data_IF_586369584759
#
_entry.id   IF_586369584759
#
_cell.length_a   1.000
_cell.length_b   1.000
_cell.length_c   1.000
_cell.angle_alpha   90.00
_cell.angle_beta   90.00
_cell.angle_gamma   90.00
#
_symmetry.space_group_name_H-M   'P 1'
#
loop_
_entity.id
_entity.type
_entity.pdbx_description
1 polymer ?
#
# COMPACT_ATOMS: atom_id res chain seq x y z
N UNK A 1 25.52 -33.02 -14.63
CA UNK A 1 24.08 -32.34 -14.36
C UNK A 1 23.99 -31.89 -15.48
N UNK A 2 22.69 -31.21 -16.45
CA UNK A 2 23.06 -30.25 -17.70
C UNK A 2 22.22 -29.02 -17.22
N UNK A 3 23.45 -28.06 -17.56
CA UNK A 3 23.49 -26.37 -17.07
C UNK A 3 21.62 -25.77 -17.66
N UNK A 4 21.47 -25.34 -16.75
CA UNK A 4 19.49 -24.57 -16.91
C UNK A 4 19.53 -22.92 -16.66
N UNK A 5 19.13 -22.59 -17.54
CA UNK A 5 18.59 -20.96 -17.69
C UNK A 5 18.07 -20.63 -15.99
N UNK A 6 18.19 -19.34 -15.18
CA UNK A 6 17.40 -19.65 -14.40
C UNK A 6 16.94 -17.73 -14.17
N UNK A 7 17.13 -17.27 -15.39
CA UNK A 7 16.60 -16.04 -15.51
C UNK A 7 17.67 -14.76 -16.21
N UNK A 8 16.87 -13.72 -15.99
CA UNK A 8 17.88 -12.49 -16.56
C UNK A 8 18.23 -11.60 -14.93
N UNK A 9 19.41 -11.17 -14.52
CA UNK A 9 19.72 -9.75 -13.68
C UNK A 9 19.93 -8.97 -14.00
N UNK A 10 20.08 -7.86 -13.64
CA UNK A 10 20.33 -6.80 -13.90
C UNK A 10 21.54 -5.93 -12.44
N UNK A 11 21.56 -6.65 -11.95
CA UNK A 11 22.14 -6.84 -10.65
C UNK A 11 23.97 -6.94 -10.85
N UNK A 12 24.25 -7.26 -12.03
CA UNK A 12 25.83 -7.57 -12.63
C UNK A 12 25.52 -6.94 -13.69
N UNK A 13 26.65 -6.46 -14.48
CA UNK A 13 26.81 -5.78 -15.57
C UNK A 13 28.23 -6.08 -16.21
N UNK A 14 28.22 -7.52 -15.49
CA UNK A 14 29.78 -7.93 -16.20
C UNK A 14 29.57 -9.49 -16.77
N UNK A 15 30.01 -10.13 -16.77
CA UNK A 15 30.58 -11.58 -17.60
C UNK A 15 31.38 -12.52 -16.67
N UNK A 16 31.12 -13.48 -15.97
CA UNK A 16 31.88 -13.89 -15.39
C UNK A 16 32.79 -15.07 -16.22
N UNK A 17 32.65 -15.22 -17.32
CA UNK A 17 33.53 -16.11 -18.18
C UNK A 17 34.36 -15.11 -18.94
N UNK A 18 34.40 -13.95 -19.61
CA UNK A 18 35.09 -13.08 -20.22
C UNK A 18 35.45 -11.85 -19.68
N UNK A 19 34.91 -11.34 -18.84
CA UNK A 19 35.78 -10.21 -17.85
C UNK A 19 35.04 -9.04 -18.83
N UNK A 20 34.16 -9.25 -19.93
CA UNK A 20 33.32 -8.06 -20.42
C UNK A 20 32.80 -7.20 -19.32
N UNK A 21 32.45 -5.96 -19.41
CA UNK A 21 31.83 -5.00 -18.49
C UNK A 21 30.31 -4.71 -19.54
N UNK A 22 30.21 -3.84 -18.78
CA UNK A 22 28.46 -2.97 -19.36
C UNK A 22 27.66 -3.77 -20.53
N UNK A 23 27.20 -4.45 -19.43
CA UNK A 23 26.60 -5.78 -20.40
C UNK A 23 25.56 -5.16 -20.73
N UNK A 24 24.45 -4.95 -21.42
CA UNK A 24 23.09 -4.90 -21.63
C UNK A 24 22.35 -5.50 -20.84
N UNK A 25 22.50 -6.96 -20.62
CA UNK A 25 22.11 -7.63 -20.01
C UNK A 25 22.41 -9.07 -19.63
N UNK A 26 22.30 -9.65 -17.97
CA UNK A 26 23.08 -10.96 -18.04
C UNK A 26 22.03 -11.44 -17.49
N UNK A 27 22.55 -13.39 -18.03
CA UNK A 27 21.51 -14.28 -18.14
C UNK A 27 22.19 -15.28 -16.69
N UNK A 28 21.52 -15.64 -15.86
CA UNK A 28 21.90 -16.30 -14.69
C UNK A 28 21.57 -17.45 -15.20
N UNK A 29 22.70 -18.63 -15.22
CA UNK A 29 22.80 -20.08 -15.03
C UNK A 29 22.93 -20.97 -14.06
N UNK A 30 22.61 -21.90 -14.15
CA UNK A 30 22.80 -23.35 -12.69
C UNK A 30 23.52 -23.89 -13.48
N UNK A 31 24.88 -24.22 -12.96
CA UNK A 31 25.57 -25.35 -13.71
C UNK A 31 25.44 -26.36 -12.69
N UNK A 32 24.79 -26.83 -11.60
CA UNK A 32 24.53 -28.06 -10.87
C UNK A 32 25.22 -27.09 -9.61
N UNK A 33 26.45 -27.39 -9.81
CA UNK A 33 27.66 -26.67 -8.48
C UNK A 33 28.14 -25.81 -8.21
N UNK A 34 27.51 -24.76 -8.90
CA UNK A 34 27.23 -23.61 -8.81
C UNK A 34 26.49 -22.45 -9.87
N UNK A 35 26.10 -20.91 -8.86
CA UNK A 35 25.51 -20.47 -9.92
C UNK A 35 25.93 -19.23 -10.69
N UNK A 36 26.10 -18.85 -11.95
CA UNK A 36 27.17 -18.25 -12.60
C UNK A 36 26.45 -17.20 -13.42
N UNK A 37 26.71 -16.21 -13.56
CA UNK A 37 26.27 -14.91 -14.53
C UNK A 37 27.24 -14.39 -15.82
N UNK A 38 26.35 -14.84 -16.32
CA UNK A 38 27.22 -14.71 -18.34
C UNK A 38 26.69 -13.76 -19.33
N UNK A 39 27.47 -12.91 -19.95
CA UNK A 39 26.70 -12.63 -21.31
C UNK A 39 25.77 -13.23 -22.18
N UNK A 40 24.69 -13.23 -22.57
CA UNK A 40 24.56 -13.62 -23.85
C UNK A 40 25.20 -14.83 -24.36
N UNK A 41 26.24 -13.93 -25.11
CA UNK A 41 27.28 -14.67 -26.38
C UNK A 41 27.85 -16.19 -25.02
N UNK A 42 28.83 -15.99 -23.83
CA UNK A 42 29.04 -16.85 -23.21
C UNK A 42 28.19 -17.75 -22.98
N UNK A 43 26.57 -17.62 -22.41
CA UNK A 43 25.74 -18.65 -21.91
C UNK A 43 25.60 -19.50 -23.16
N UNK A 44 25.53 -18.72 -24.84
CA UNK A 44 25.42 -19.25 -25.93
C UNK A 44 26.31 -20.61 -26.00
N UNK A 45 27.53 -20.40 -25.62
CA UNK A 45 28.61 -21.06 -25.95
C UNK A 45 28.49 -22.66 -25.12
N UNK A 46 28.20 -21.97 -23.54
CA UNK A 46 28.18 -22.64 -22.66
C UNK A 46 26.81 -24.03 -23.03
N UNK A 47 25.81 -23.41 -23.17
CA UNK A 47 24.74 -23.97 -23.23
C UNK A 47 24.61 -24.78 -24.70
N UNK A 48 25.78 -24.93 -25.67
CA UNK A 48 25.12 -24.85 -27.15
C UNK A 48 24.14 -24.72 -27.81
N UNK A 49 23.94 -23.56 -27.57
CA UNK A 49 22.29 -23.17 -28.35
C UNK A 49 22.47 -21.67 -28.55
N UNK A 50 21.33 -21.66 -29.84
CA UNK A 50 21.60 -20.25 -30.37
C UNK A 50 21.64 -19.04 -29.15
N UNK A 51 21.94 -18.08 -29.18
CA UNK A 51 21.81 -16.44 -28.43
C UNK A 51 19.56 -15.77 -28.40
N UNK A 52 19.61 -16.59 -29.40
CA UNK A 52 18.07 -16.13 -30.14
C UNK A 52 17.34 -16.98 -29.06
N UNK A 53 17.56 -18.04 -28.66
CA UNK A 53 16.53 -19.58 -27.93
C UNK A 53 16.83 -19.03 -26.10
N UNK A 54 17.98 -18.85 -26.16
CA UNK A 54 18.92 -18.65 -24.58
C UNK A 54 17.36 -16.81 -24.42
N UNK A 55 17.21 -15.92 -25.21
CA UNK A 55 17.18 -14.80 -24.87
C UNK A 55 15.41 -15.31 -25.12
N UNK A 56 15.16 -16.06 -25.53
CA UNK A 56 13.73 -16.46 -25.39
C UNK A 56 13.36 -17.24 -24.14
N UNK A 57 14.23 -17.92 -23.76
CA UNK A 57 14.20 -18.72 -22.56
C UNK A 57 14.26 -17.79 -20.88
N UNK A 58 15.24 -16.71 -21.30
CA UNK A 58 15.30 -16.30 -19.86
C UNK A 58 14.21 -15.05 -20.06
N UNK A 59 14.03 -14.88 -20.78
CA UNK A 59 12.26 -13.69 -21.27
C UNK A 59 11.15 -14.49 -20.68
N UNK A 60 10.97 -15.90 -21.22
CA UNK A 60 9.62 -16.28 -20.33
C UNK A 60 9.72 -16.93 -19.18
N UNK A 61 11.00 -16.61 -18.38
CA UNK A 61 10.92 -17.28 -17.01
C UNK A 61 10.75 -15.92 -16.29
N UNK A 62 11.10 -14.60 -16.85
CA UNK A 62 11.01 -13.41 -16.00
C UNK A 62 9.79 -13.14 -16.53
N UNK A 63 9.05 -13.20 -17.80
CA UNK A 63 7.37 -12.66 -17.87
C UNK A 63 6.65 -13.50 -16.94
N UNK A 64 7.07 -15.09 -16.19
CA UNK A 64 6.18 -15.82 -15.50
C UNK A 64 6.50 -15.18 -14.08
N UNK A 65 7.72 -14.67 -13.66
CA UNK A 65 7.95 -13.72 -12.07
C UNK A 65 7.09 -12.84 -12.14
N UNK A 66 6.71 -12.19 -13.06
CA UNK A 66 6.38 -10.48 -13.23
C UNK A 66 4.99 -10.81 -13.28
N UNK A 67 4.39 -11.73 -13.97
CA UNK A 67 3.16 -12.22 -14.30
C UNK A 67 2.32 -12.94 -12.16
N UNK A 68 3.12 -13.61 -11.73
CA UNK A 68 3.18 -14.26 -10.61
C UNK A 68 3.47 -13.08 -9.67
N UNK A 69 4.45 -12.04 -9.25
CA UNK A 69 4.50 -10.95 -8.88
C UNK A 69 3.08 -9.87 -8.77
N UNK A 70 2.46 -9.76 -9.75
CA UNK A 70 1.47 -8.69 -10.55
C UNK A 70 0.43 -9.43 -9.73
N UNK A 71 0.12 -10.75 -9.67
CA UNK A 71 -1.05 -11.70 -9.45
C UNK A 71 -0.96 -11.70 -7.97
N UNK A 72 -0.28 -11.66 -6.57
CA UNK A 72 0.03 -11.68 -5.67
C UNK A 72 -0.26 -9.88 -5.10
N UNK A 73 0.25 -9.11 -5.72
CA UNK A 73 0.14 -7.77 -5.62
C UNK A 73 -1.67 -7.45 -5.92
N UNK A 74 -2.56 -8.00 -6.63
CA UNK A 74 -3.60 -8.15 -6.63
C UNK A 74 -4.31 -8.61 -5.86
N UNK A 75 -3.77 -10.13 -4.94
CA UNK A 75 -4.50 -10.22 -4.36
C UNK A 75 -4.32 -9.75 -2.54
N UNK A 76 -3.03 -9.08 -2.59
CA UNK A 76 -2.97 -8.35 -1.66
C UNK A 76 -3.47 -6.94 -1.29
N UNK A 77 -3.90 -6.38 -2.38
CA UNK A 77 -5.20 -5.22 -2.56
C UNK A 77 -6.47 -5.65 -2.55
N UNK A 78 -6.70 -6.43 -2.95
CA UNK A 78 -8.66 -7.23 -2.41
C UNK A 78 -8.49 -7.18 -0.70
N UNK A 79 -7.29 -7.84 -0.48
CA UNK A 79 -7.43 -8.42 0.96
C UNK A 79 -7.33 -6.95 2.17
N UNK A 80 -6.72 -6.23 1.22
CA UNK A 80 -6.69 -4.63 2.08
C UNK A 80 -7.51 -4.30 2.04
N UNK A 81 -8.34 -4.04 0.73
CA UNK A 81 -9.83 -3.40 0.06
C UNK A 81 -11.02 -3.94 1.10
N UNK A 82 -10.71 -4.97 1.46
CA UNK A 82 -11.95 -6.28 1.82
C UNK A 82 -12.18 -5.33 3.36
N UNK A 83 -10.43 -4.84 4.15
CA UNK A 83 -10.93 -4.59 5.23
C UNK A 83 -10.72 -3.49 5.85
N UNK A 84 -10.61 -2.45 4.60
CA UNK A 84 -11.36 -1.09 4.50
C UNK A 84 -12.62 -0.76 4.27
N UNK A 85 -13.23 -1.77 3.54
CA UNK A 85 -14.72 -1.73 3.77
C UNK A 85 -15.24 -1.81 4.83
N UNK A 86 -14.82 -2.95 5.23
CA UNK A 86 -14.95 -4.12 6.59
C UNK A 86 -15.15 -2.41 7.87
N UNK A 87 -14.19 -2.28 7.73
CA UNK A 87 -14.06 -1.05 8.72
C UNK A 87 -15.04 0.40 8.84
N UNK A 88 -14.73 0.76 7.64
CA UNK A 88 -15.60 1.44 7.42
C UNK A 88 -17.03 0.95 6.98
N UNK A 89 -17.38 0.28 7.24
CA UNK A 89 -19.09 -0.43 7.77
C UNK A 89 -19.16 -0.57 9.17
N UNK A 90 -17.84 -0.62 10.00
CA UNK A 90 -18.28 -1.06 11.48
C UNK A 90 -17.93 0.84 11.90
N UNK A 91 -17.47 1.50 11.51
CA UNK A 91 -17.26 2.96 11.65
C UNK A 91 -19.05 3.80 11.28
N UNK A 92 -19.05 3.38 10.29
CA UNK A 92 -20.77 3.54 10.18
C UNK A 92 -21.67 3.30 10.52
N UNK A 93 -21.64 1.90 11.15
CA UNK A 93 -22.77 1.08 12.44
C UNK A 93 -22.35 2.14 13.72
N UNK A 94 -21.32 2.31 13.89
CA UNK A 94 -21.00 2.81 15.32
C UNK A 94 -21.38 4.21 15.09
N UNK A 95 -21.55 5.16 14.02
CA UNK A 95 -21.96 6.44 13.90
C UNK A 95 -23.60 6.10 13.94
N UNK A 96 -24.07 5.09 13.33
CA UNK A 96 -25.52 5.50 13.58
C UNK A 96 -25.70 4.74 15.12
N UNK A 97 -26.04 4.25 15.33
CA UNK A 97 -25.70 3.48 16.45
C UNK A 97 -25.48 4.94 17.26
N UNK A 98 -24.40 5.50 17.67
CA UNK A 98 -24.09 6.76 18.88
C UNK A 98 -25.29 8.06 17.96
N UNK A 99 -25.52 8.10 16.87
CA UNK A 99 -25.86 9.32 16.22
C UNK A 99 -27.88 8.66 15.91
N UNK A 100 -27.98 7.65 16.59
CA UNK A 100 -29.66 6.67 16.16
C UNK A 100 -30.68 8.14 17.23
N UNK A 101 -31.39 9.25 16.32
CA UNK A 101 -31.87 10.09 17.29
C UNK A 101 -32.56 9.42 17.99
N UNK A 102 -33.32 8.99 19.30
CA UNK A 102 -34.12 8.84 19.93
C UNK A 102 -35.66 9.26 18.81
N UNK A 103 -36.80 8.71 18.79
CA UNK A 103 -37.84 9.21 18.04
C UNK A 103 -38.01 10.33 18.52
N UNK A 104 -37.76 11.23 19.97
CA UNK A 104 -38.02 12.47 20.75
C UNK A 104 -37.02 13.09 20.58
N UNK A 105 -35.87 13.12 19.52
CA UNK A 105 -34.84 13.88 18.99
C UNK A 105 -35.06 14.56 17.65
N UNK A 106 -36.01 14.25 17.19
CA UNK A 106 -36.32 15.22 16.40
C UNK A 106 -37.68 16.36 16.97
N UNK A 107 -36.81 16.76 18.68
CA UNK A 107 -37.73 17.77 18.69
C UNK A 107 -35.79 18.45 18.04
N UNK A 108 -36.59 19.67 17.49
CA UNK A 108 -35.63 20.78 16.94
C UNK A 108 -34.56 21.36 17.84
N UNK A 109 -33.55 20.46 17.99
CA UNK A 109 -32.48 20.73 19.11
C UNK A 109 -31.58 21.52 18.84
N UNK A 110 -31.59 22.83 18.69
CA UNK A 110 -30.64 24.19 18.84
C UNK A 110 -29.71 23.75 19.93
N UNK A 111 -28.68 23.75 19.52
CA UNK A 111 -27.80 23.58 20.86
C UNK A 111 -27.81 24.86 21.72
N UNK A 112 -28.31 24.44 22.95
CA UNK A 112 -28.04 25.99 23.99
C UNK A 112 -27.06 26.29 24.31
N UNK A 113 -25.87 27.14 23.63
CA UNK A 113 -24.67 27.70 24.64
C UNK A 113 -25.62 28.29 25.89
N UNK A 114 -25.06 27.98 26.85
CA UNK A 114 -24.79 28.77 28.32
C UNK A 114 -23.53 29.30 28.05
N UNK A 115 -23.76 30.99 27.70
CA UNK A 115 -23.05 31.63 28.35
C UNK A 115 -22.82 32.34 29.75
N UNK A 116 -21.54 31.71 30.19
CA UNK A 116 -21.34 32.26 31.29
C UNK A 116 -21.14 33.75 32.35
N UNK A 117 -20.77 34.78 30.89
CA UNK A 117 -20.48 35.90 31.54
C UNK A 117 -21.76 36.72 31.78
N UNK A 118 -22.68 35.77 30.52
CA UNK A 118 -24.39 36.82 30.75
C UNK A 118 -24.98 36.22 31.59
N UNK A 119 -25.37 34.70 31.92
CA UNK A 119 -25.49 33.96 32.46
C UNK A 119 -27.06 33.71 31.63
N UNK A 120 -26.88 33.87 30.46
CA UNK A 120 -28.02 33.41 29.75
C UNK A 120 -27.96 32.45 28.31
N UNK A 121 -28.89 31.99 28.12
CA UNK A 121 -29.05 30.60 26.64
C UNK A 121 -29.62 31.26 25.26
N UNK A 122 -28.13 31.20 24.77
CA UNK A 122 -28.75 31.40 22.89
C UNK A 122 -29.03 30.29 22.64
N UNK A 123 -30.09 30.21 21.58
CA UNK A 123 -30.38 28.84 20.60
C UNK A 123 -29.72 29.18 19.49
N UNK A 124 -28.93 28.40 18.66
CA UNK A 124 -28.51 28.89 17.70
C UNK A 124 -29.15 27.52 16.92
N UNK A 125 -29.45 27.59 15.07
CA UNK A 125 -30.19 27.29 14.25
C UNK A 125 -29.22 26.33 13.55
N UNK A 126 -29.76 25.03 13.44
CA UNK A 126 -29.20 23.54 13.28
C UNK A 126 -28.85 24.00 11.85
N UNK A 127 -27.27 24.65 11.16
CA UNK A 127 -26.77 24.70 10.32
C UNK A 127 -25.50 23.75 10.54
N UNK A 128 -25.48 22.95 9.34
CA UNK A 128 -24.19 22.08 9.41
C UNK A 128 -22.49 22.99 9.71
N UNK A 129 -22.84 23.84 9.50
CA UNK A 129 -21.21 24.94 10.17
C UNK A 129 -21.15 24.66 11.29
N UNK A 130 -22.16 25.41 12.09
CA UNK A 130 -22.51 25.12 13.27
C UNK A 130 -21.80 23.75 14.06
N UNK A 131 -22.28 22.57 13.76
CA UNK A 131 -21.92 21.04 13.74
C UNK A 131 -20.60 21.12 13.50
N UNK A 132 -19.85 21.48 12.86
CA UNK A 132 -18.30 20.99 12.74
C UNK A 132 -17.18 21.96 13.68
N UNK A 133 -17.72 22.73 14.15
CA UNK A 133 -17.55 23.25 15.20
C UNK A 133 -17.20 23.20 16.80
N UNK A 134 -18.31 22.74 16.89
CA UNK A 134 -18.58 21.73 18.03
C UNK A 134 -18.01 20.26 18.42
N UNK A 135 -18.26 19.56 16.65
CA UNK A 135 -17.57 18.53 16.91
C UNK A 135 -15.83 18.32 16.93
N UNK A 136 -15.21 19.91 16.27
CA UNK A 136 -14.07 20.38 16.16
C UNK A 136 -13.55 20.57 17.99
N UNK A 137 -14.57 21.08 18.44
CA UNK A 137 -14.30 21.43 20.05
C UNK A 137 -14.46 20.27 21.09
N UNK A 138 -15.12 19.52 21.04
CA UNK A 138 -15.31 18.22 21.50
C UNK A 138 -13.95 17.32 21.29
N UNK A 139 -13.74 17.22 19.68
CA UNK A 139 -12.66 16.15 19.78
C UNK A 139 -11.38 17.17 20.01
N UNK A 140 -11.08 17.69 20.33
CA UNK A 140 -10.00 18.87 20.75
C UNK A 140 -9.91 18.68 22.54
N UNK A 141 -10.95 18.91 23.18
CA UNK A 141 -11.48 18.36 24.41
C UNK A 141 -11.03 16.97 24.92
N UNK A 142 -11.41 16.38 24.09
CA UNK A 142 -11.22 15.07 23.91
C UNK A 142 -9.24 14.65 24.34
N UNK A 143 -8.54 15.35 23.08
CA UNK A 143 -7.77 15.15 23.19
C UNK A 143 -6.50 15.44 24.23
N UNK A 144 -7.03 16.97 24.59
CA UNK A 144 -6.58 17.54 25.98
C UNK A 144 -6.89 16.56 27.69
N UNK A 145 -8.05 15.79 27.59
CA UNK A 145 -8.24 14.89 28.59
C UNK A 145 -7.83 13.77 28.75
N UNK A 146 -6.88 13.23 26.85
CA UNK A 146 -5.99 11.98 27.30
C UNK A 146 -4.99 12.65 26.94
N UNK A 147 -4.15 13.32 27.32
CA UNK A 147 -2.65 13.84 27.77
C UNK A 147 -2.09 14.31 26.06
N UNK A 148 -3.05 14.45 25.55
CA UNK A 148 -2.33 14.96 24.21
C UNK A 148 -2.23 16.61 23.94
N UNK A 149 -0.78 16.83 24.05
CA UNK A 149 -0.30 18.32 24.24
C UNK A 149 -0.57 19.19 23.02
N UNK A 150 -1.09 19.88 22.46
CA UNK A 150 -0.74 20.53 20.67
C UNK A 150 0.75 21.12 21.02
N UNK A 151 1.28 20.76 19.79
CA UNK A 151 2.58 21.08 19.70
C UNK A 151 2.79 22.77 19.35
N UNK A 152 3.01 23.22 19.66
CA UNK A 152 3.33 24.59 19.97
C UNK A 152 4.74 24.97 19.21
N UNK A 153 4.26 25.70 18.65
CA UNK A 153 5.95 26.32 17.41
C UNK A 153 6.21 27.45 18.69
#
# INVERSE_FOLDING_TARGET
MKPKVLGITEDQTFCDCCGKNNLKRTVTIDKGDEIVRYGVDCASLLLNRSAHKIRQEANAIESKRIEEESRLERELTRKIQKRINSDQSLANRAYHEAWNPSPWSTVDMGIGLFNAETQSHARIPSGYESFVHCSESMFIKYLFDNGFKPLTK
#
